data_IF_710789759765
#
_entry.id   IF_710789759765
#
_cell.length_a   1.000
_cell.length_b   1.000
_cell.length_c   1.000
_cell.angle_alpha   90.00
_cell.angle_beta   90.00
_cell.angle_gamma   90.00
#
_symmetry.space_group_name_H-M   'P 1'
#
loop_
_entity.id
_entity.type
_entity.pdbx_description
1 polymer ?
#
# COMPACT_ATOMS: atom_id res chain seq x y z
N UNK A 1 -8.62 30.40 -30.03
CA UNK A 1 -6.64 30.77 -30.59
C UNK A 1 -6.37 30.67 -29.18
N UNK A 2 -5.43 29.89 -29.15
CA UNK A 2 -4.69 29.54 -29.47
C UNK A 2 -4.36 27.64 -28.76
N UNK A 3 -5.27 26.80 -29.14
CA UNK A 3 -4.32 25.61 -29.97
C UNK A 3 -3.70 24.13 -29.07
N UNK A 4 -4.76 23.14 -28.72
CA UNK A 4 -4.65 21.88 -29.70
C UNK A 4 -3.24 21.35 -28.76
N UNK A 5 -2.79 20.06 -28.24
CA UNK A 5 -2.93 18.96 -28.97
C UNK A 5 -2.25 17.95 -27.83
N UNK A 6 -3.05 16.81 -27.70
CA UNK A 6 -3.29 15.72 -28.36
C UNK A 6 -3.34 14.41 -27.07
N UNK A 7 -4.66 13.89 -27.52
CA UNK A 7 -5.13 12.53 -27.35
C UNK A 7 -4.43 11.60 -28.23
N UNK A 8 -4.12 10.33 -27.47
CA UNK A 8 -3.48 8.51 -28.34
C UNK A 8 -3.68 7.88 -26.98
N UNK A 9 -4.22 7.45 -26.61
CA UNK A 9 -5.67 5.99 -27.37
C UNK A 9 -4.42 4.94 -27.38
N UNK A 10 -4.46 4.16 -26.59
CA UNK A 10 -4.60 2.72 -26.53
C UNK A 10 -3.07 2.11 -27.02
N UNK A 11 -3.05 0.81 -25.92
CA UNK A 11 -2.93 -0.26 -26.35
C UNK A 11 -3.36 -1.88 -25.16
N UNK A 12 -3.97 -2.19 -25.51
CA UNK A 12 -4.82 -3.95 -25.44
C UNK A 12 -3.93 -4.86 -25.52
N UNK A 13 -4.22 -6.11 -24.94
CA UNK A 13 -3.37 -6.80 -25.01
C UNK A 13 -2.56 -7.04 -24.57
N UNK A 14 -1.81 -8.61 -24.10
CA UNK A 14 -2.15 -9.68 -23.66
C UNK A 14 -1.74 -10.05 -21.99
N UNK A 15 -2.29 -11.11 -21.89
CA UNK A 15 -2.07 -12.22 -20.60
C UNK A 15 -1.91 -13.28 -21.74
N UNK A 16 -0.92 -14.15 -21.94
CA UNK A 16 -0.87 -15.36 -22.49
C UNK A 16 0.05 -16.29 -21.41
N UNK A 17 -0.52 -16.91 -21.11
CA UNK A 17 -0.14 -18.04 -19.99
C UNK A 17 0.95 -19.27 -20.73
N UNK A 18 2.03 -19.57 -19.74
CA UNK A 18 2.73 -21.10 -20.18
C UNK A 18 3.68 -21.64 -18.62
N UNK A 19 3.28 -21.99 -17.53
CA UNK A 19 2.94 -23.28 -17.52
C UNK A 19 5.22 -23.81 -17.44
N UNK A 20 5.74 -24.11 -16.97
CA UNK A 20 6.18 -25.44 -15.81
C UNK A 20 7.50 -26.22 -17.27
N UNK A 21 8.84 -26.10 -16.38
CA UNK A 21 8.93 -27.29 -16.52
C UNK A 21 10.56 -26.95 -15.19
N UNK A 22 10.63 -28.35 -14.72
CA UNK A 22 12.01 -29.03 -13.95
C UNK A 22 13.22 -28.72 -14.08
N UNK A 23 14.07 -28.80 -12.98
CA UNK A 23 15.66 -29.95 -12.49
C UNK A 23 16.64 -29.49 -13.96
N UNK A 24 17.88 -28.96 -13.58
CA UNK A 24 18.95 -29.81 -12.53
C UNK A 24 19.78 -28.87 -11.86
N UNK A 25 19.86 -29.26 -10.58
CA UNK A 25 21.39 -29.10 -9.61
C UNK A 25 22.60 -28.94 -10.30
N UNK A 26 23.11 -28.10 -9.89
CA UNK A 26 24.86 -28.12 -9.56
C UNK A 26 24.97 -27.17 -8.00
N UNK A 27 25.43 -27.43 -7.22
CA UNK A 27 25.76 -27.21 -6.18
C UNK A 27 27.34 -26.71 -5.57
N UNK A 28 27.51 -25.12 -5.88
CA UNK A 28 29.03 -24.52 -5.41
C UNK A 28 28.77 -23.47 -5.07
N UNK A 29 29.00 -23.13 -3.38
CA UNK A 29 29.43 -22.57 -2.95
C UNK A 29 29.25 -20.91 -2.33
N UNK A 30 28.98 -20.87 -0.74
CA UNK A 30 28.87 -19.09 -0.38
C UNK A 30 29.33 -17.99 -1.46
N UNK A 31 28.77 -17.02 -1.53
CA UNK A 31 28.94 -15.64 -1.04
C UNK A 31 27.61 -14.74 -1.10
N UNK A 32 27.00 -14.67 0.03
CA UNK A 32 26.04 -13.41 -0.09
C UNK A 32 26.44 -12.01 -0.20
N UNK A 33 26.42 -11.62 -1.07
CA UNK A 33 26.48 -9.91 -1.56
C UNK A 33 25.65 -9.21 -2.77
N UNK A 34 24.13 -9.45 -2.50
CA UNK A 34 23.57 -8.35 -3.64
C UNK A 34 23.67 -7.05 -3.08
N UNK A 35 24.49 -6.44 -3.56
CA UNK A 35 24.49 -5.37 -4.28
C UNK A 35 23.16 -4.97 -4.99
N UNK A 36 22.54 -3.79 -4.06
CA UNK A 36 21.45 -2.89 -5.04
C UNK A 36 21.93 -1.65 -4.81
N UNK A 37 23.03 -1.06 -6.00
CA UNK A 37 22.97 0.76 -6.86
C UNK A 37 21.61 0.92 -5.85
N UNK A 38 21.98 1.86 -4.90
CA UNK A 38 21.33 3.10 -5.72
C UNK A 38 22.57 4.70 -5.72
N UNK A 39 22.77 4.09 -7.12
CA UNK A 39 23.30 4.94 -7.87
C UNK A 39 22.31 6.50 -7.74
N UNK A 40 22.84 7.46 -6.54
CA UNK A 40 22.40 8.25 -6.39
C UNK A 40 24.16 9.25 -7.14
N UNK A 41 24.01 9.58 -8.06
CA UNK A 41 25.20 10.84 -8.90
C UNK A 41 25.91 11.27 -7.18
N UNK A 42 27.17 10.86 -6.56
CA UNK A 42 27.79 11.53 -5.33
C UNK A 42 28.88 12.10 -7.07
N UNK A 43 28.58 13.06 -6.62
CA UNK A 43 30.06 14.16 -7.42
C UNK A 43 31.03 13.97 -6.47
N UNK A 44 32.05 13.26 -6.40
CA UNK A 44 33.08 13.44 -5.23
C UNK A 44 33.55 15.02 -5.83
N UNK A 45 33.10 16.06 -4.28
CA UNK A 45 33.24 16.89 -4.34
C UNK A 45 34.40 17.06 -3.17
N UNK A 46 35.50 17.44 -3.66
CA UNK A 46 37.13 16.98 -3.34
C UNK A 46 37.52 18.34 -2.64
N UNK A 47 36.54 18.83 -2.15
CA UNK A 47 36.33 20.18 -1.32
C UNK A 47 36.03 19.58 0.04
N UNK A 48 37.08 20.03 1.24
CA UNK A 48 36.45 19.96 2.47
C UNK A 48 35.67 20.49 2.99
N UNK A 49 34.48 19.71 3.42
CA UNK A 49 32.76 20.17 3.77
C UNK A 49 32.62 20.15 5.16
N UNK A 50 32.80 22.12 5.73
CA UNK A 50 32.81 21.60 6.78
C UNK A 50 31.68 21.78 7.73
N UNK A 51 31.30 21.51 9.08
CA UNK A 51 30.25 21.06 9.80
C UNK A 51 29.47 22.50 9.82
N UNK A 52 28.49 23.00 8.89
CA UNK A 52 27.98 24.11 8.94
C UNK A 52 26.55 24.45 9.78
N UNK A 53 26.67 25.75 10.46
CA UNK A 53 25.17 25.69 11.32
C UNK A 53 24.28 26.24 10.56
N UNK A 54 24.46 26.19 8.98
CA UNK A 54 23.08 26.36 8.52
C UNK A 54 23.34 25.64 7.02
N UNK A 55 21.80 25.46 6.03
CA UNK A 55 21.88 24.36 4.95
C UNK A 55 21.22 23.00 5.59
N UNK A 56 21.43 22.20 4.58
CA UNK A 56 20.18 20.67 4.95
C UNK A 56 21.22 19.64 5.57
N UNK A 57 22.42 20.09 5.42
CA UNK A 57 23.71 18.79 6.59
C UNK A 57 24.22 19.40 7.30
N UNK A 58 22.52 20.40 8.29
CA UNK A 58 23.73 21.14 9.60
C UNK A 58 24.05 20.65 10.51
N UNK A 59 24.56 20.80 11.61
CA UNK A 59 24.52 21.02 12.92
C UNK A 59 25.75 19.57 13.31
N UNK A 60 26.20 19.58 14.58
CA UNK A 60 27.25 18.55 14.80
C UNK A 60 27.06 16.92 14.27
N UNK A 61 27.85 16.51 13.36
CA UNK A 61 27.97 15.64 13.21
C UNK A 61 27.90 14.27 14.22
N UNK A 62 26.76 13.64 14.64
CA UNK A 62 26.86 13.28 15.56
C UNK A 62 26.15 11.15 15.09
N UNK A 63 27.25 10.59 15.55
CA UNK A 63 26.99 9.00 15.31
C UNK A 63 25.36 8.75 16.27
N UNK A 64 24.25 8.60 14.86
CA UNK A 64 22.91 8.17 16.03
C UNK A 64 22.85 6.78 16.43
N UNK A 65 22.96 6.81 18.20
CA UNK A 65 22.24 5.46 18.40
C UNK A 65 21.08 4.96 18.28
N UNK A 66 20.98 3.90 17.56
CA UNK A 66 19.66 3.06 17.40
C UNK A 66 19.42 2.50 18.57
N UNK A 67 18.97 3.11 19.51
CA UNK A 67 18.11 1.76 20.45
C UNK A 67 16.49 1.68 20.21
N UNK A 68 16.46 0.65 20.60
CA UNK A 68 14.88 -0.10 20.42
C UNK A 68 13.72 0.72 20.49
N UNK A 69 12.97 0.40 19.91
CA UNK A 69 11.91 1.09 20.19
C UNK A 69 10.98 1.46 21.63
N UNK A 70 10.32 2.15 21.85
CA UNK A 70 9.54 2.22 23.58
C UNK A 70 8.67 1.27 23.21
N UNK A 71 8.11 0.38 23.88
CA UNK A 71 6.69 -0.19 23.72
C UNK A 71 5.60 0.82 24.15
N UNK A 72 5.37 2.14 24.12
CA UNK A 72 4.17 2.33 23.82
C UNK A 72 3.85 2.94 22.36
N UNK A 73 5.13 2.73 21.85
CA UNK A 73 4.63 2.95 20.21
C UNK A 73 4.26 1.87 19.53
N UNK A 74 4.24 0.60 20.71
CA UNK A 74 3.10 -0.21 19.60
C UNK A 74 1.58 -0.07 19.84
N UNK A 75 1.49 0.69 20.44
CA UNK A 75 -0.12 0.72 21.02
C UNK A 75 -1.02 1.06 19.55
N UNK A 76 -1.87 0.25 18.99
CA UNK A 76 -2.60 0.36 17.84
C UNK A 76 -2.44 -0.94 16.74
N UNK A 77 -1.05 -1.70 16.84
CA UNK A 77 -1.14 -2.63 16.02
C UNK A 77 -1.97 -3.89 16.12
N UNK A 78 -2.35 -4.65 15.19
CA UNK A 78 -3.46 -5.65 15.12
C UNK A 78 -2.66 -6.60 16.10
N UNK A 79 -3.58 -7.80 16.84
CA UNK A 79 -2.77 -8.65 17.27
C UNK A 79 -3.49 -10.03 17.01
N UNK A 80 -3.42 -11.28 16.52
CA UNK A 80 -3.77 -12.32 15.99
C UNK A 80 -5.45 -12.97 16.99
N UNK A 81 -5.51 -12.01 18.62
CA UNK A 81 -6.40 -12.56 18.71
C UNK A 81 -7.57 -11.82 18.96
N UNK A 82 -6.98 -10.36 18.62
CA UNK A 82 -7.92 -8.82 18.09
C UNK A 82 -8.34 -8.54 17.10
N UNK A 83 -8.17 -9.33 15.96
CA UNK A 83 -8.26 -9.71 14.56
C UNK A 83 -9.64 -10.88 14.43
N UNK A 84 -9.49 -12.10 15.16
CA UNK A 84 -10.19 -13.12 15.28
C UNK A 84 -11.27 -13.01 16.25
N UNK A 85 -11.23 -12.16 17.08
CA UNK A 85 -12.12 -11.37 17.90
C UNK A 85 -13.26 -10.38 16.99
N UNK A 86 -12.61 -9.79 16.22
CA UNK A 86 -13.07 -8.37 15.39
C UNK A 86 -13.94 -9.05 13.88
N UNK A 87 -13.39 -9.91 13.48
CA UNK A 87 -13.74 -10.78 12.55
C UNK A 87 -15.13 -11.74 12.93
N UNK A 88 -15.38 -12.51 14.15
CA UNK A 88 -16.41 -13.01 14.84
C UNK A 88 -17.56 -11.96 15.04
N UNK A 89 -17.48 -10.66 15.42
CA UNK A 89 -18.04 -9.69 15.66
C UNK A 89 -18.86 -9.23 14.10
N UNK A 90 -18.32 -9.27 13.25
CA UNK A 90 -18.48 -8.65 11.77
C UNK A 90 -19.73 -9.53 11.42
N UNK A 91 -19.58 -10.31 11.58
CA UNK A 91 -20.12 -11.74 10.84
C UNK A 91 -21.43 -12.02 11.83
N UNK A 92 -21.62 -11.52 13.11
CA UNK A 92 -22.76 -11.38 13.87
C UNK A 92 -23.82 -10.32 13.43
N UNK A 93 -22.88 -9.13 13.80
CA UNK A 93 -23.74 -7.86 13.60
C UNK A 93 -23.69 -7.07 12.47
N UNK A 94 -23.16 -8.06 11.09
CA UNK A 94 -23.00 -6.96 9.85
C UNK A 94 -22.81 -6.29 9.74
N UNK A 95 -23.29 -5.14 8.66
CA UNK A 95 -23.26 -4.16 7.98
C UNK A 95 -23.74 -2.74 8.90
N UNK A 96 -23.30 -1.86 8.94
CA UNK A 96 -23.94 -0.52 8.95
C UNK A 96 -24.91 -0.43 7.70
N UNK A 97 -26.12 0.80 8.23
CA UNK A 97 -27.04 1.00 6.88
C UNK A 97 -26.44 2.01 5.87
N UNK A 98 -25.01 3.17 6.34
CA UNK A 98 -24.63 3.57 5.32
C UNK A 98 -23.67 2.79 4.75
N UNK A 99 -22.74 1.68 5.52
CA UNK A 99 -21.62 1.03 4.65
C UNK A 99 -22.49 -0.17 3.38
N UNK A 100 -23.60 -0.45 3.76
CA UNK A 100 -24.72 -0.84 2.62
C UNK A 100 -24.67 -0.20 1.46
N UNK A 101 -25.24 1.20 1.40
CA UNK A 101 -25.03 2.13 0.83
C UNK A 101 -23.91 2.33 -0.43
N UNK A 102 -22.68 2.48 0.56
CA UNK A 102 -21.67 2.23 0.13
C UNK A 102 -21.04 1.38 -0.84
N UNK A 103 -21.39 0.18 -0.27
CA UNK A 103 -21.46 -1.46 -1.20
C UNK A 103 -21.89 -0.99 -2.35
N UNK A 104 -23.45 -0.54 -2.47
CA UNK A 104 -24.03 -0.50 -3.60
C UNK A 104 -23.80 0.29 -4.87
N UNK A 105 -22.85 1.62 -4.25
CA UNK A 105 -22.23 2.29 -4.93
C UNK A 105 -20.88 1.50 -5.92
N UNK A 106 -20.18 1.10 -4.60
CA UNK A 106 -18.77 0.17 -5.64
C UNK A 106 -19.44 -1.14 -6.30
N UNK A 107 -20.57 -1.42 -6.31
CA UNK A 107 -20.92 -2.52 -7.32
C UNK A 107 -21.10 -2.03 -8.62
N UNK A 108 -21.58 -0.99 -8.22
CA UNK A 108 -21.27 -0.19 -9.89
C UNK A 108 -20.54 0.62 -10.54
N UNK A 109 -19.40 0.45 -9.76
CA UNK A 109 -17.94 1.35 -9.95
C UNK A 109 -18.05 2.48 -9.72
N UNK A 110 -18.50 3.14 -9.06
CA UNK A 110 -19.48 4.95 -9.05
C UNK A 110 -18.16 5.08 -7.79
N UNK A 111 -16.71 4.69 -7.61
CA UNK A 111 -15.79 5.06 -6.83
C UNK A 111 -15.47 5.94 -6.41
N UNK A 112 -15.72 7.45 -7.38
CA UNK A 112 -15.36 8.88 -6.68
C UNK A 112 -16.51 9.64 -6.26
N UNK A 113 -17.78 8.81 -6.15
CA UNK A 113 -19.32 8.98 -5.44
C UNK A 113 -19.79 8.19 -4.25
N UNK A 114 -19.32 7.17 -4.35
CA UNK A 114 -18.95 6.52 -2.98
C UNK A 114 -18.08 6.81 -1.96
N UNK A 115 -16.58 7.77 -2.41
CA UNK A 115 -15.49 8.20 -1.76
C UNK A 115 -16.17 9.80 -1.26
N UNK A 116 -17.13 10.47 -2.04
CA UNK A 116 -18.15 11.92 -1.76
C UNK A 116 -18.97 11.42 -0.18
N UNK A 117 -19.55 10.49 -0.74
CA UNK A 117 -20.61 9.65 0.72
C UNK A 117 -20.22 9.35 1.62
N UNK A 118 -18.89 8.76 1.68
CA UNK A 118 -18.30 8.12 2.88
C UNK A 118 -17.88 9.47 3.78
N UNK A 119 -16.85 10.28 2.69
CA UNK A 119 -16.50 11.63 3.38
C UNK A 119 -17.70 12.66 4.24
N UNK A 120 -19.04 12.67 3.84
CA UNK A 120 -20.00 13.30 3.52
C UNK A 120 -20.52 12.52 5.56
N UNK A 121 -20.13 11.24 5.64
CA UNK A 121 -20.23 10.65 7.06
C UNK A 121 -19.33 10.52 8.05
N UNK A 122 -17.72 9.89 7.56
CA UNK A 122 -16.89 10.23 8.27
C UNK A 122 -15.98 11.28 8.68
N UNK A 123 -16.32 12.61 7.92
CA UNK A 123 -15.50 13.78 7.72
C UNK A 123 -14.28 13.86 6.88
N UNK A 124 -13.22 12.84 7.43
CA UNK A 124 -11.89 13.66 7.22
C UNK A 124 -11.67 12.36 5.72
N UNK A 125 -10.68 12.53 4.94
CA UNK A 125 -10.95 12.04 3.60
C UNK A 125 -9.83 10.68 3.97
N UNK A 126 -8.90 10.71 5.01
CA UNK A 126 -8.02 9.66 4.90
C UNK A 126 -8.64 8.57 5.88
N UNK A 127 -9.60 8.75 6.91
CA UNK A 127 -10.59 7.58 7.35
C UNK A 127 -11.50 7.40 5.95
N UNK A 128 -11.92 7.89 5.21
CA UNK A 128 -12.64 7.78 4.10
C UNK A 128 -12.45 6.50 2.85
N UNK A 129 -10.62 6.90 2.72
CA UNK A 129 -10.16 6.23 2.04
C UNK A 129 -9.65 4.87 2.59
N UNK A 130 -9.59 4.66 4.06
CA UNK A 130 -9.52 3.47 4.61
C UNK A 130 -10.75 2.93 4.08
N UNK A 131 -11.99 3.06 4.91
CA UNK A 131 -13.11 2.58 4.57
C UNK A 131 -13.97 1.90 3.16
N UNK A 132 -13.39 2.81 2.16
CA UNK A 132 -13.69 2.47 0.72
C UNK A 132 -12.67 1.28 0.43
N UNK A 133 -11.34 1.13 1.18
CA UNK A 133 -10.47 0.00 1.22
C UNK A 133 -11.10 -1.54 1.38
N UNK A 134 -11.63 -1.17 2.90
CA UNK A 134 -11.85 -1.97 3.50
C UNK A 134 -13.47 -3.10 2.79
N UNK A 135 -14.09 -2.08 2.61
CA UNK A 135 -15.76 -2.75 1.80
C UNK A 135 -15.19 -2.85 0.26
N UNK A 136 -14.24 -2.81 -0.68
CA UNK A 136 -13.17 -3.06 -1.76
C UNK A 136 -12.84 -4.66 -1.10
N UNK A 137 -12.43 -4.68 -0.34
CA UNK A 137 -11.76 -6.17 0.27
C UNK A 137 -12.77 -7.08 0.61
N UNK A 138 -14.12 -6.90 0.71
CA UNK A 138 -15.51 -7.40 1.13
C UNK A 138 -15.75 -7.79 0.17
N UNK A 139 -16.16 -6.76 -0.81
CA UNK A 139 -17.14 -6.89 -1.84
C UNK A 139 -16.00 -7.88 -2.69
N UNK A 140 -14.92 -8.25 -2.65
CA UNK A 140 -13.72 -9.14 -3.52
C UNK A 140 -13.49 -10.19 -2.80
N UNK A 141 -13.99 -10.59 -1.57
CA UNK A 141 -14.06 -11.97 -0.91
C UNK A 141 -15.60 -12.55 -0.94
N UNK A 142 -16.60 -11.53 -1.17
CA UNK A 142 -17.96 -11.75 -1.72
C UNK A 142 -17.78 -12.80 -2.84
N UNK A 143 -17.16 -12.24 -3.91
CA UNK A 143 -17.08 -12.55 -5.54
C UNK A 143 -16.22 -13.71 -5.26
N UNK A 144 -15.19 -13.95 -4.76
CA UNK A 144 -14.69 -15.21 -4.48
C UNK A 144 -14.87 -16.59 -4.07
N UNK A 145 -15.99 -16.43 -3.26
CA UNK A 145 -16.22 -17.24 -2.27
C UNK A 145 -17.99 -17.56 -3.39
N UNK A 146 -18.58 -16.20 -4.07
CA UNK A 146 -19.66 -17.11 -5.05
C UNK A 146 -18.74 -17.80 -5.69
N UNK A 147 -17.41 -17.50 -6.37
CA UNK A 147 -16.85 -18.25 -7.46
C UNK A 147 -16.86 -19.87 -7.56
N UNK A 148 -16.99 -20.22 -5.88
CA UNK A 148 -16.10 -21.78 -5.39
C UNK A 148 -17.29 -22.42 -4.87
N UNK A 149 -18.15 -21.88 -5.34
CA UNK A 149 -19.87 -22.53 -4.82
C UNK A 149 -20.32 -23.05 -6.19
N UNK A 150 -19.81 -23.07 -7.24
CA UNK A 150 -20.13 -23.60 -8.48
C UNK A 150 -18.65 -24.89 -8.89
#
# INVERSE_FOLDING_TARGET
MPSKTRDYFTWFCQCYTIQSFDKLKIPVFSCNLKMKCNFVCSSPDMAIRYPMAVGLNKGHPVTKNVTAPKHSRRRGRLTKHSKFVRDMIREVCGFAPYERRAMELLKVSKDKRALKFIKKRIGTHIRAKRKREELSNVLAAMRKAAAKKD
#
